data_IF_380258165988
#
_entry.id   IF_380258165988
#
_cell.length_a   1.000
_cell.length_b   1.000
_cell.length_c   1.000
_cell.angle_alpha   90.00
_cell.angle_beta   90.00
_cell.angle_gamma   90.00
#
_symmetry.space_group_name_H-M   'P 1'
#
loop_
_entity.id
_entity.type
_entity.pdbx_description
1 polymer ?
#
# COMPACT_ATOMS: atom_id res chain seq x y z
N UNK A 1 6.01 -2.14 26.38
CA UNK A 1 7.30 -2.00 25.50
C UNK A 1 7.64 -3.62 25.41
N UNK A 2 8.30 -3.96 24.24
CA UNK A 2 8.86 -5.16 23.70
C UNK A 2 10.00 -4.74 23.42
N UNK A 3 10.83 -5.55 23.18
CA UNK A 3 12.41 -5.99 22.52
C UNK A 3 11.90 -5.71 21.36
N UNK A 4 12.60 -5.13 20.36
CA UNK A 4 12.86 -5.31 18.89
C UNK A 4 14.77 -5.49 18.23
N UNK A 5 15.05 -6.20 17.54
CA UNK A 5 15.76 -6.04 16.87
C UNK A 5 16.05 -4.95 15.57
N UNK A 6 16.75 -4.24 15.09
CA UNK A 6 16.55 -3.37 14.63
C UNK A 6 17.54 -4.34 13.14
N UNK A 7 16.64 -4.14 12.64
CA UNK A 7 17.51 -5.31 11.29
C UNK A 7 18.65 -4.48 10.50
N UNK A 8 19.01 -3.29 10.46
CA UNK A 8 19.58 -2.69 10.02
C UNK A 8 21.08 -2.54 10.71
N UNK A 9 21.01 -2.40 11.83
CA UNK A 9 22.21 -2.04 13.08
C UNK A 9 22.40 -3.56 13.76
N UNK A 10 21.38 -4.27 13.52
CA UNK A 10 21.61 -5.86 14.63
C UNK A 10 21.54 -5.45 16.19
N UNK A 11 21.40 -4.07 16.56
CA UNK A 11 20.76 -3.66 18.05
C UNK A 11 19.81 -3.92 18.37
N UNK A 12 19.36 -4.09 19.74
CA UNK A 12 18.43 -4.49 20.58
C UNK A 12 18.20 -2.94 20.83
N UNK A 13 16.72 -2.60 20.54
CA UNK A 13 15.95 -1.34 20.71
C UNK A 13 14.93 -1.67 21.33
N UNK A 14 14.64 -0.92 22.23
CA UNK A 14 12.86 -0.88 22.73
C UNK A 14 11.56 -0.63 22.10
N UNK A 15 10.91 -0.57 21.90
CA UNK A 15 9.51 -0.11 21.28
C UNK A 15 8.92 -0.01 22.51
N UNK A 16 8.77 1.34 22.61
CA UNK A 16 7.84 1.94 24.11
C UNK A 16 6.39 2.53 23.22
N UNK A 17 5.31 1.14 23.65
CA UNK A 17 4.35 2.53 22.83
C UNK A 17 3.71 2.51 24.51
N UNK A 18 2.99 4.14 24.40
CA UNK A 18 1.62 4.52 25.47
C UNK A 18 0.75 4.47 24.62
N UNK A 19 -0.55 3.46 25.63
CA UNK A 19 -1.90 3.49 25.28
C UNK A 19 -3.13 3.67 26.48
N UNK A 20 -3.93 4.16 26.00
CA UNK A 20 -4.63 4.30 27.32
C UNK A 20 -5.90 3.30 27.34
N UNK A 21 -6.07 2.21 26.19
CA UNK A 21 -7.09 1.40 26.79
C UNK A 21 -6.03 -0.18 26.03
N UNK A 22 -6.25 -1.22 26.71
CA UNK A 22 -5.96 -2.68 25.99
C UNK A 22 -4.78 -2.66 25.77
N UNK A 23 -3.81 -2.57 27.09
CA UNK A 23 -2.13 -2.63 27.02
C UNK A 23 -1.40 -3.88 26.32
N UNK A 24 -1.95 -4.96 26.24
CA UNK A 24 -1.81 -6.38 25.56
C UNK A 24 -1.78 -5.91 23.81
N UNK A 25 -2.69 -5.60 23.06
CA UNK A 25 -2.73 -5.16 21.70
C UNK A 25 -2.19 -4.09 21.37
N UNK A 26 -1.38 -3.43 22.10
CA UNK A 26 -0.92 -2.36 21.80
C UNK A 26 0.34 -2.16 20.95
N UNK A 27 0.76 -3.31 20.58
CA UNK A 27 2.19 -3.58 20.28
C UNK A 27 1.69 -3.81 18.42
N UNK A 28 1.02 -4.87 18.61
CA UNK A 28 0.37 -5.22 17.20
C UNK A 28 -0.73 -4.53 16.33
N UNK A 29 -1.30 -3.40 17.36
CA UNK A 29 -1.60 -2.25 16.58
C UNK A 29 -1.13 -1.22 16.17
N UNK A 30 0.33 -1.14 17.16
CA UNK A 30 0.95 -0.03 16.35
C UNK A 30 1.86 -0.51 15.61
N UNK A 31 2.29 -1.53 15.18
CA UNK A 31 2.38 -2.29 14.11
C UNK A 31 1.73 -2.28 12.66
N UNK A 32 0.38 -2.02 13.06
CA UNK A 32 -0.53 -1.23 11.57
C UNK A 32 -0.52 -0.05 10.86
N UNK A 33 0.42 0.56 11.82
CA UNK A 33 1.26 2.11 11.81
C UNK A 33 1.65 1.81 9.73
N UNK A 34 2.63 1.56 10.17
CA UNK A 34 3.17 1.04 8.97
C UNK A 34 2.70 0.51 7.52
N UNK A 35 1.86 0.32 8.06
CA UNK A 35 0.44 0.01 6.15
C UNK A 35 -0.02 1.72 6.57
N UNK A 36 0.01 2.33 6.95
CA UNK A 36 -0.35 3.93 6.79
C UNK A 36 1.10 4.45 6.26
N UNK A 37 1.83 4.42 6.57
CA UNK A 37 3.14 5.06 6.53
C UNK A 37 3.61 4.24 4.56
N UNK A 38 3.25 3.14 4.40
CA UNK A 38 4.04 2.52 3.07
C UNK A 38 2.30 2.78 2.12
N UNK A 39 1.09 3.29 2.65
CA UNK A 39 0.38 4.33 1.86
C UNK A 39 0.90 5.57 1.41
N UNK A 40 1.01 5.96 2.22
CA UNK A 40 1.33 7.60 2.08
C UNK A 40 2.94 7.44 1.24
N UNK A 41 3.79 6.56 1.28
CA UNK A 41 4.86 6.41 0.51
C UNK A 41 4.73 6.34 -0.72
N UNK A 42 3.56 5.06 -1.12
CA UNK A 42 2.85 4.83 -2.74
C UNK A 42 2.37 6.16 -3.16
N UNK A 43 1.50 7.23 -2.40
CA UNK A 43 1.05 7.94 -2.88
C UNK A 43 1.80 8.90 -3.22
N UNK A 44 3.27 9.32 -2.64
CA UNK A 44 3.88 10.22 -3.03
C UNK A 44 4.87 10.35 -3.70
N UNK A 45 5.16 8.91 -3.87
CA UNK A 45 6.73 8.94 -4.91
C UNK A 45 6.52 7.74 -5.65
N UNK A 46 5.87 6.34 -5.23
CA UNK A 46 5.47 4.93 -5.83
C UNK A 46 4.58 4.93 -6.67
N UNK A 47 3.76 5.66 -6.72
CA UNK A 47 2.84 5.06 -7.69
C UNK A 47 2.04 6.61 -8.75
N UNK A 48 1.47 7.40 -7.41
CA UNK A 48 0.39 8.71 -7.80
C UNK A 48 1.31 9.48 -8.15
N UNK A 49 2.49 9.81 -7.59
CA UNK A 49 3.55 11.15 -7.53
C UNK A 49 3.15 12.34 -6.98
N UNK A 50 2.47 12.19 -6.14
CA UNK A 50 1.52 13.64 -4.95
C UNK A 50 2.60 14.67 -5.13
N UNK A 51 4.11 14.04 -5.01
CA UNK A 51 5.02 15.11 -4.35
C UNK A 51 5.51 16.32 -6.06
N UNK A 52 4.67 15.86 -7.28
CA UNK A 52 5.09 16.98 -7.91
C UNK A 52 3.50 17.61 -8.36
N UNK A 53 2.85 17.77 -7.49
CA UNK A 53 1.62 18.35 -8.33
C UNK A 53 1.85 19.76 -7.44
N UNK A 54 2.29 20.20 -6.58
CA UNK A 54 2.99 21.25 -6.55
C UNK A 54 1.59 22.40 -5.21
N UNK A 55 0.43 21.60 -5.05
CA UNK A 55 -0.87 21.84 -4.73
C UNK A 55 -0.60 22.30 -3.40
N UNK A 56 -0.94 23.80 -3.23
CA UNK A 56 -0.50 24.28 -1.57
C UNK A 56 -2.26 24.99 -1.07
N UNK A 57 -2.83 24.21 -1.65
CA UNK A 57 -4.39 24.89 -1.54
C UNK A 57 -5.04 23.04 -0.22
N UNK A 58 -5.89 23.41 0.84
CA UNK A 58 -5.91 22.47 1.35
C UNK A 58 -7.08 21.76 1.22
N UNK A 59 -7.89 22.84 0.87
CA UNK A 59 -9.41 21.71 -0.20
C UNK A 59 -8.97 20.68 -1.33
N UNK A 60 -8.43 22.14 -1.96
CA UNK A 60 -7.92 21.11 -3.66
C UNK A 60 -7.06 19.65 -3.00
N UNK A 61 -6.11 20.09 -1.82
CA UNK A 61 -5.47 18.63 -1.32
C UNK A 61 -6.29 17.99 -0.58
N UNK A 62 -7.07 18.05 -0.16
CA UNK A 62 -7.94 17.35 0.66
C UNK A 62 -8.55 16.41 -0.47
N UNK A 63 -9.48 17.01 -1.22
CA UNK A 63 -10.29 16.60 -2.42
C UNK A 63 -9.62 15.05 -2.95
N UNK A 64 -8.19 15.89 -3.48
CA UNK A 64 -7.00 15.13 -4.63
C UNK A 64 -7.03 13.66 -3.00
N UNK A 65 -6.18 13.93 -1.97
CA UNK A 65 -6.28 12.71 -1.28
C UNK A 65 -7.32 11.70 -1.29
N UNK A 66 -8.94 12.25 -1.12
CA UNK A 66 -9.64 11.43 -1.11
C UNK A 66 -10.01 10.56 -2.42
N UNK A 67 -9.32 10.89 -3.44
CA UNK A 67 -9.60 10.25 -4.97
C UNK A 67 -8.63 9.13 -4.64
N UNK A 68 -7.57 9.72 -3.89
CA UNK A 68 -5.88 9.08 -3.77
C UNK A 68 -6.57 7.58 -3.23
N UNK A 69 -6.86 8.47 -2.28
CA UNK A 69 -7.31 6.56 -1.16
C UNK A 69 -8.08 5.79 -1.73
N UNK A 70 -9.19 5.95 -2.11
CA UNK A 70 -10.30 5.37 -3.42
C UNK A 70 -9.34 4.27 -4.13
N UNK A 71 -8.74 5.39 -5.40
CA UNK A 71 -7.70 5.00 -6.22
C UNK A 71 -6.18 3.74 -5.43
N UNK A 72 -6.42 4.20 -4.33
CA UNK A 72 -5.02 3.21 -3.62
C UNK A 72 -5.86 1.93 -3.43
N UNK A 73 -6.85 1.86 -2.76
CA UNK A 73 -7.35 0.44 -2.42
C UNK A 73 -8.49 -0.43 -3.28
N UNK A 74 -8.18 0.63 -4.66
CA UNK A 74 -8.65 -0.55 -6.04
C UNK A 74 -7.34 -1.30 -6.35
N UNK A 75 -5.97 0.09 -6.51
CA UNK A 75 -5.10 -0.97 -6.55
C UNK A 75 -4.78 -2.08 -5.54
N UNK A 76 -4.83 -2.06 -4.65
CA UNK A 76 -4.59 -3.17 -3.63
C UNK A 76 -5.67 -4.11 -3.82
N UNK A 77 -6.52 -4.28 -4.23
CA UNK A 77 -7.61 -5.05 -4.96
C UNK A 77 -7.58 -5.78 -6.30
N UNK A 78 -7.18 -5.34 -6.95
CA UNK A 78 -6.39 -5.69 -8.49
C UNK A 78 -5.18 -6.48 -8.21
N UNK A 79 -4.17 -5.32 -7.29
CA UNK A 79 -2.99 -6.69 -7.11
C UNK A 79 -3.67 -7.79 -5.89
N UNK A 80 -4.23 -7.98 -5.35
CA UNK A 80 -4.68 -9.06 -4.15
C UNK A 80 -4.90 -9.83 -5.36
N UNK A 81 -5.75 -9.84 -6.31
CA UNK A 81 -6.23 -10.56 -7.25
C UNK A 81 -4.65 -11.22 -7.92
N UNK A 82 -4.25 -10.28 -8.97
CA UNK A 82 -2.78 -10.90 -9.47
C UNK A 82 -2.00 -12.03 -8.40
N UNK A 83 -1.92 -11.40 -7.30
CA UNK A 83 -0.89 -12.36 -6.56
C UNK A 83 -1.48 -13.72 -6.52
N UNK A 84 -3.05 -13.84 -6.49
CA UNK A 84 -3.59 -15.35 -6.76
C UNK A 84 -3.08 -15.94 -8.04
N UNK A 85 -3.05 -15.32 -9.17
CA UNK A 85 -3.41 -15.76 -10.37
C UNK A 85 -1.86 -15.94 -10.70
N UNK A 86 -0.74 -15.13 -9.87
CA UNK A 86 0.69 -14.78 -10.49
C UNK A 86 1.51 -14.63 -9.58
N UNK A 87 1.29 -15.87 -8.46
CA UNK A 87 1.94 -15.87 -7.33
C UNK A 87 3.70 -15.80 -7.46
N UNK A 88 4.14 -16.40 -8.53
CA UNK A 88 5.83 -15.83 -8.64
C UNK A 88 6.40 -14.44 -9.04
N UNK A 89 5.18 -13.62 -9.38
CA UNK A 89 6.11 -12.10 -9.00
C UNK A 89 6.19 -11.59 -8.01
N UNK A 90 5.54 -12.22 -6.65
CA UNK A 90 5.94 -11.57 -5.22
C UNK A 90 6.91 -12.84 -4.88
N UNK A 91 7.22 -13.86 -5.23
CA UNK A 91 8.88 -14.12 -4.91
C UNK A 91 9.52 -13.54 -3.74
N UNK A 92 10.16 -13.95 -2.62
CA UNK A 92 10.97 -13.23 -1.91
C UNK A 92 12.33 -13.35 -2.58
N UNK A 93 13.16 -12.04 -2.41
CA UNK A 93 14.14 -11.80 -3.12
C UNK A 93 15.52 -12.63 -1.65
N UNK A 94 16.78 -12.22 -1.83
CA UNK A 94 17.55 -12.73 -0.78
C UNK A 94 17.50 -11.84 0.30
N UNK A 95 17.18 -10.70 0.38
CA UNK A 95 16.76 -9.87 1.91
C UNK A 95 15.58 -10.21 2.43
N UNK A 96 14.87 -11.19 1.54
CA UNK A 96 13.45 -11.46 2.58
C UNK A 96 12.26 -10.85 2.52
N UNK A 97 12.46 -9.88 1.50
CA UNK A 97 11.58 -8.69 1.01
C UNK A 97 10.80 -9.26 -0.47
N UNK A 98 9.67 -9.27 -0.61
CA UNK A 98 8.57 -9.34 -2.05
C UNK A 98 9.52 -8.43 -2.86
N UNK A 99 9.55 -9.22 -4.14
CA UNK A 99 10.02 -8.65 -5.12
C UNK A 99 9.33 -7.25 -5.74
N UNK A 100 7.63 -7.47 -5.24
CA UNK A 100 7.46 -6.29 -6.20
C UNK A 100 5.86 -6.30 -5.01
N UNK A 101 5.91 -4.81 -4.62
CA UNK A 101 4.52 -4.50 -3.54
C UNK A 101 3.58 -4.96 -4.20
N UNK A 102 2.32 -5.31 -3.42
CA UNK A 102 0.84 -5.56 -3.77
C UNK A 102 0.22 -4.40 -5.01
N UNK A 103 0.45 -3.37 -3.96
CA UNK A 103 0.20 -1.91 -5.03
C UNK A 103 0.69 -1.95 -5.68
N UNK A 104 2.04 -1.93 -6.54
CA UNK A 104 2.70 -1.78 -7.52
C UNK A 104 1.92 -2.88 -8.59
N UNK A 105 2.06 -4.11 -7.91
CA UNK A 105 1.55 -5.29 -9.14
C UNK A 105 0.01 -4.58 -9.74
N UNK A 106 -0.68 -4.26 -8.96
CA UNK A 106 -2.01 -3.78 -9.02
C UNK A 106 -1.88 -2.37 -10.46
N UNK A 107 -1.21 -1.77 -9.89
CA UNK A 107 -0.93 -0.51 -10.44
C UNK A 107 -0.52 -0.99 -12.07
N UNK A 108 0.58 -1.57 -11.91
CA UNK A 108 1.29 -2.45 -13.22
C UNK A 108 0.16 -3.04 -14.10
N UNK A 109 -0.62 -4.43 -13.36
CA UNK A 109 -2.02 -4.81 -13.91
C UNK A 109 -2.83 -3.87 -14.80
N UNK A 110 -3.28 -2.25 -14.04
CA UNK A 110 -4.35 -1.86 -14.34
C UNK A 110 -3.85 -1.16 -15.65
N UNK A 111 -2.80 -0.08 -15.22
CA UNK A 111 -1.98 0.57 -16.76
C UNK A 111 -1.54 -0.28 -18.09
N UNK A 112 -1.04 -1.65 -17.68
CA UNK A 112 -1.18 -2.64 -18.98
C UNK A 112 -2.79 -2.69 -19.66
N UNK A 113 -3.87 -2.52 -18.50
CA UNK A 113 -5.24 -3.56 -19.27
C UNK A 113 -5.60 -2.09 -19.86
N UNK A 114 -5.34 -0.83 -19.33
CA UNK A 114 -5.51 0.70 -20.42
C UNK A 114 -4.70 0.67 -21.50
N UNK A 115 -3.53 0.66 -21.32
CA UNK A 115 -2.63 0.58 -22.56
C UNK A 115 -2.77 -0.17 -23.99
N UNK A 116 -3.20 -1.54 -23.56
CA UNK A 116 -4.04 -3.11 -24.43
C UNK A 116 -4.86 -2.66 -24.40
N UNK A 117 -5.90 -1.43 -24.03
CA UNK A 117 -7.13 -1.39 -24.45
C UNK A 117 -7.99 -2.77 -23.99
N UNK A 118 -8.18 -3.23 -23.16
CA UNK A 118 -8.45 -4.56 -22.60
C UNK A 118 -9.87 -4.54 -22.28
N UNK A 119 -10.81 -4.11 -23.07
CA UNK A 119 -12.12 -3.77 -22.09
C UNK A 119 -12.61 -5.09 -21.45
N UNK A 120 -12.58 -6.25 -21.59
CA UNK A 120 -12.70 -7.29 -20.71
C UNK A 120 -12.22 -7.36 -19.32
N UNK A 121 -10.96 -6.97 -19.00
CA UNK A 121 -9.87 -6.85 -17.75
C UNK A 121 -10.68 -5.02 -17.28
N UNK A 122 -10.60 -4.21 -17.74
CA UNK A 122 -11.54 -3.08 -17.30
C UNK A 122 -12.89 -3.34 -16.54
N UNK A 123 -13.45 -3.98 -17.78
CA UNK A 123 -14.70 -4.58 -16.43
C UNK A 123 -14.52 -5.11 -15.48
N UNK A 124 -13.99 -5.95 -15.23
CA UNK A 124 -13.62 -7.19 -14.33
C UNK A 124 -12.99 -5.96 -13.19
N UNK A 125 -12.09 -4.96 -13.87
CA UNK A 125 -11.27 -4.14 -12.90
C UNK A 125 -12.43 -3.11 -11.82
N UNK A 126 -13.13 -2.54 -12.46
CA UNK A 126 -13.99 -1.65 -12.41
C UNK A 126 -15.44 -2.85 -11.46
N UNK A 127 -15.43 -3.75 -11.67
CA UNK A 127 -16.37 -4.28 -10.73
C UNK A 127 -16.06 -4.72 -9.23
N UNK A 128 -14.23 -4.57 -9.19
CA UNK A 128 -13.99 -4.77 -7.46
C UNK A 128 -14.09 -3.34 -6.94
N UNK A 129 -14.71 -2.23 -7.72
CA UNK A 129 -14.80 -1.13 -6.63
C UNK A 129 -16.51 -1.23 -6.31
N UNK A 130 -17.48 -2.33 -6.96
CA UNK A 130 -18.45 -2.55 -6.77
C UNK A 130 -18.28 -3.12 -5.31
N UNK A 131 -19.32 -2.24 -4.47
CA UNK A 131 -19.60 -3.23 -2.99
C UNK A 131 -20.71 -4.42 -3.09
N UNK A 132 -20.81 -4.54 -4.27
CA UNK A 132 -22.14 -6.09 -4.20
C UNK A 132 -21.31 -7.54 -4.14
#
# INVERSE_FOLDING_TARGET
GERIVNSKTNKIEWLIVSTYHQPGESIKRYGQRWYIENMFKDMKSNGFQLKCTHITDPERLSTLMSILAIAYTWMIRIGTWVKKIKPEIFKKKKHGRPAKSIFRAGLEEFANAIYTLCLVRLKMYFSFLSCT
#
